data_IF_007862149490
#
_entry.id   IF_007862149490
#
_cell.length_a   1.000
_cell.length_b   1.000
_cell.length_c   1.000
_cell.angle_alpha   90.00
_cell.angle_beta   90.00
_cell.angle_gamma   90.00
#
_symmetry.space_group_name_H-M   'P 1'
#
loop_
_entity.id
_entity.type
_entity.pdbx_description
1 polymer ?
#
# COMPACT_ATOMS: atom_id res chain seq x y z
N UNK A 1 -20.85 0.75 12.93
CA UNK A 1 -19.57 0.89 12.92
C UNK A 1 -18.97 0.78 11.58
N UNK A 2 -18.15 1.81 10.79
CA UNK A 2 -17.79 1.43 9.70
C UNK A 2 -16.74 0.58 9.09
N UNK A 3 -17.03 -1.02 9.19
CA UNK A 3 -16.12 -2.04 8.96
C UNK A 3 -15.95 -1.35 7.36
N UNK A 4 -14.58 -2.12 7.23
CA UNK A 4 -13.67 -1.72 5.89
C UNK A 4 -12.52 -2.52 5.87
N UNK A 5 -11.69 -2.78 4.86
CA UNK A 5 -10.94 -3.45 4.56
C UNK A 5 -9.82 -4.02 5.84
N UNK A 6 -9.67 -2.71 6.04
CA UNK A 6 -8.55 -2.46 7.24
C UNK A 6 -9.19 -3.15 8.64
N UNK A 7 -10.47 -3.07 9.01
CA UNK A 7 -10.17 -3.06 10.45
C UNK A 7 -10.69 -4.51 10.35
N UNK A 8 -11.65 -5.58 9.24
CA UNK A 8 -11.70 -6.84 8.67
C UNK A 8 -10.73 -7.16 9.03
N UNK A 9 -8.87 -6.85 8.32
CA UNK A 9 -8.57 -7.90 8.24
C UNK A 9 -7.52 -7.18 9.61
N UNK A 10 -7.24 -6.48 10.79
CA UNK A 10 -7.22 -6.38 11.74
C UNK A 10 -7.38 -7.43 12.87
N UNK A 11 -8.89 -7.22 12.78
CA UNK A 11 -9.40 -8.24 13.60
C UNK A 11 -9.41 -9.80 12.92
N UNK A 12 -9.34 -10.26 12.16
CA UNK A 12 -8.88 -11.64 11.45
C UNK A 12 -7.41 -11.71 11.96
N UNK A 13 -6.25 -11.09 11.81
CA UNK A 13 -5.02 -11.14 12.63
C UNK A 13 -5.26 -11.10 13.75
N UNK A 14 -5.70 -10.10 14.73
CA UNK A 14 -5.47 -10.01 16.07
C UNK A 14 -6.48 -11.38 16.73
N UNK A 15 -7.49 -12.44 16.05
CA UNK A 15 -8.30 -13.20 16.49
C UNK A 15 -7.88 -14.37 16.06
N UNK A 16 -6.98 -14.62 15.58
CA UNK A 16 -6.07 -15.56 14.65
C UNK A 16 -4.52 -15.84 15.45
N UNK A 17 -4.28 -14.96 16.77
CA UNK A 17 -3.38 -14.90 17.88
C UNK A 17 -3.86 -15.46 19.54
N UNK A 18 -3.80 -16.14 19.97
CA UNK A 18 -3.76 -16.15 21.27
C UNK A 18 -2.76 -15.38 22.21
N UNK A 19 -1.88 -14.76 21.72
CA UNK A 19 -0.94 -13.46 22.90
C UNK A 19 -0.34 -12.87 21.36
N UNK A 20 -0.33 -11.94 21.29
CA UNK A 20 0.51 -10.62 20.85
C UNK A 20 2.03 -10.32 21.35
N UNK A 21 3.12 -10.79 21.28
CA UNK A 21 3.95 -10.39 21.39
C UNK A 21 4.58 -9.23 20.46
N UNK A 22 5.95 -8.64 20.70
CA UNK A 22 5.73 -7.54 19.97
C UNK A 22 6.69 -7.79 18.20
N UNK A 23 7.17 -9.00 18.22
CA UNK A 23 7.21 -9.84 17.12
C UNK A 23 6.36 -9.72 15.81
N UNK A 24 4.82 -10.50 16.54
CA UNK A 24 3.60 -10.53 15.95
C UNK A 24 2.92 -9.39 15.73
N UNK A 25 3.09 -8.68 16.56
CA UNK A 25 2.54 -7.18 16.53
C UNK A 25 2.84 -6.32 15.49
N UNK A 26 4.36 -6.55 15.44
CA UNK A 26 5.26 -5.73 13.76
C UNK A 26 4.83 -6.45 12.48
N UNK A 27 4.42 -7.50 12.93
CA UNK A 27 3.69 -8.53 11.26
C UNK A 27 2.57 -8.30 10.95
N UNK A 28 1.33 -8.07 11.96
CA UNK A 28 0.34 -7.54 12.45
C UNK A 28 0.24 -6.00 11.74
N UNK A 29 1.55 -5.35 12.18
CA UNK A 29 1.25 -3.67 11.55
C UNK A 29 1.65 -3.64 9.96
N UNK A 30 3.03 -4.47 9.85
CA UNK A 30 3.34 -4.55 8.15
C UNK A 30 2.28 -5.23 7.38
N UNK A 31 1.07 -6.44 8.05
CA UNK A 31 0.33 -6.82 6.81
C UNK A 31 0.17 -6.08 5.70
N UNK A 32 -0.03 -6.38 4.31
CA UNK A 32 -0.31 -6.09 3.81
C UNK A 32 -1.24 -6.21 2.36
N UNK A 33 -2.17 -7.11 3.22
CA UNK A 33 -3.28 -8.21 2.49
C UNK A 33 -4.54 -7.40 2.80
N UNK A 34 -5.78 -7.74 1.66
CA UNK A 34 -6.87 -7.32 1.69
C UNK A 34 -7.60 -9.00 2.76
N UNK A 35 -8.84 -8.43 3.39
CA UNK A 35 -9.75 -9.49 3.38
C UNK A 35 -10.29 -10.32 3.04
N UNK A 36 -10.74 -11.50 2.72
CA UNK A 36 -11.80 -12.26 1.88
C UNK A 36 -13.09 -12.37 2.76
N UNK A 37 -14.41 -11.82 1.93
CA UNK A 37 -14.06 -11.12 0.76
C UNK A 37 -13.56 -9.55 0.71
N UNK A 38 -13.62 -8.78 -0.23
CA UNK A 38 -13.47 -7.24 -0.11
C UNK A 38 -14.28 -6.97 0.91
N UNK A 39 -14.26 -5.85 1.80
CA UNK A 39 -15.22 -4.75 2.43
C UNK A 39 -15.12 -3.60 2.45
N UNK A 40 -15.19 -2.62 0.71
CA UNK A 40 -15.04 -1.70 0.97
C UNK A 40 -16.31 -0.73 1.19
N UNK A 41 -16.58 0.23 2.13
CA UNK A 41 -17.62 1.30 2.35
C UNK A 41 -18.10 1.88 0.82
N UNK A 42 -17.54 1.82 -0.12
CA UNK A 42 -18.29 2.83 -0.89
C UNK A 42 -18.10 2.07 -2.33
N UNK A 43 -17.32 1.25 -2.75
CA UNK A 43 -16.70 0.20 -4.01
C UNK A 43 -16.87 -1.04 -4.07
N UNK A 44 -18.30 -1.84 -4.30
CA UNK A 44 -18.43 -3.13 -3.76
C UNK A 44 -17.77 -3.67 -5.44
N UNK A 45 -16.46 -4.38 -5.51
CA UNK A 45 -16.04 -5.01 -6.69
C UNK A 45 -15.80 -6.75 -6.28
N UNK A 46 -16.92 -7.21 -5.44
CA UNK A 46 -16.40 -8.35 -5.33
C UNK A 46 -17.26 -8.98 -6.69
N UNK A 47 -18.01 -8.82 -7.04
CA UNK A 47 -18.58 -9.55 -8.40
C UNK A 47 -17.48 -9.51 -9.34
N UNK A 48 -16.09 -9.37 -9.60
CA UNK A 48 -14.93 -9.72 -10.17
C UNK A 48 -14.79 -11.13 -9.83
N UNK A 49 -14.53 -11.34 -8.51
CA UNK A 49 -14.50 -12.83 -8.06
C UNK A 49 -15.04 -14.00 -8.11
N UNK A 50 -16.88 -13.36 -8.47
CA UNK A 50 -17.58 -14.08 -9.44
C UNK A 50 -17.35 -14.37 -10.86
N UNK A 51 -17.33 -13.38 -11.05
CA UNK A 51 -16.69 -13.72 -12.76
C UNK A 51 -16.13 -14.83 -13.82
N UNK A 52 -16.82 -15.54 -14.55
CA UNK A 52 -16.41 -16.24 -15.40
C UNK A 52 -15.33 -16.18 -16.31
N UNK A 53 -14.26 -16.15 -16.79
CA UNK A 53 -13.48 -15.87 -18.22
C UNK A 53 -13.82 -16.14 -19.13
N UNK A 54 -14.85 -17.48 -19.52
CA UNK A 54 -14.95 -17.54 -20.58
C UNK A 54 -16.18 -16.90 -20.85
N UNK A 55 -17.05 -16.40 -20.25
CA UNK A 55 -18.47 -15.42 -20.74
C UNK A 55 -17.32 -13.56 -20.68
N UNK A 56 -16.14 -13.48 -20.50
CA UNK A 56 -15.09 -12.00 -21.11
C UNK A 56 -14.21 -12.45 -21.55
N UNK A 57 -14.20 -13.26 -22.61
CA UNK A 57 -12.75 -13.41 -23.75
C UNK A 57 -11.89 -12.80 -23.54
N UNK A 58 -12.45 -11.12 -23.97
CA UNK A 58 -11.11 -10.10 -24.29
C UNK A 58 -10.55 -9.69 -22.82
N UNK A 59 -10.90 -10.20 -21.39
CA UNK A 59 -10.22 -9.68 -20.82
C UNK A 59 -10.15 -10.88 -19.71
N UNK A 60 -10.30 -12.18 -19.76
CA UNK A 60 -10.18 -13.22 -19.40
C UNK A 60 -8.72 -13.30 -18.52
N UNK A 61 -8.06 -12.91 -18.95
CA UNK A 61 -6.04 -12.81 -18.46
C UNK A 61 -6.20 -12.41 -16.82
N UNK A 62 -6.68 -11.02 -17.41
CA UNK A 62 -7.10 -9.91 -15.99
C UNK A 62 -7.96 -10.59 -14.97
N UNK A 63 -9.41 -11.15 -15.04
CA UNK A 63 -9.94 -11.94 -14.45
C UNK A 63 -9.14 -12.65 -13.64
N UNK A 64 -8.92 -13.68 -14.10
CA UNK A 64 -8.04 -15.09 -13.89
C UNK A 64 -6.73 -14.38 -12.80
N UNK A 65 -6.15 -13.74 -13.28
CA UNK A 65 -4.84 -12.88 -12.68
C UNK A 65 -5.53 -12.75 -11.19
N UNK A 66 -6.93 -11.82 -10.93
CA UNK A 66 -7.37 -11.29 -10.21
C UNK A 66 -8.04 -12.18 -9.53
N UNK A 67 -8.55 -12.99 -9.67
CA UNK A 67 -9.56 -14.09 -9.03
C UNK A 67 -7.88 -14.98 -8.19
N UNK A 68 -6.82 -15.36 -9.19
CA UNK A 68 -5.78 -16.53 -8.13
C UNK A 68 -5.17 -15.22 -7.41
N UNK A 69 -5.57 -14.54 -6.96
CA UNK A 69 -4.19 -13.86 -6.80
C UNK A 69 -4.20 -13.68 -5.31
N UNK A 70 -3.20 -14.40 -4.13
CA UNK A 70 -3.22 -14.37 -2.94
C UNK A 70 -3.73 -13.16 -2.04
N UNK A 71 -3.86 -11.78 -2.57
CA UNK A 71 -4.40 -10.43 -1.36
C UNK A 71 -3.05 -9.41 -1.12
N UNK A 72 -2.14 -10.05 -1.27
CA UNK A 72 -1.04 -9.30 -0.99
C UNK A 72 -0.59 -8.22 -1.91
N UNK A 73 -0.35 -7.28 -1.73
CA UNK A 73 -0.49 -5.84 -2.30
C UNK A 73 1.50 -5.56 -1.93
N UNK A 74 1.79 -6.45 -1.99
CA UNK A 74 3.46 -6.79 -2.46
C UNK A 74 3.79 -6.56 -3.43
N UNK A 75 5.05 -5.26 -3.84
CA UNK A 75 5.89 -5.02 -5.00
C UNK A 75 6.02 -6.16 -6.40
N UNK A 76 6.21 -7.40 -5.93
CA UNK A 76 6.23 -8.51 -6.66
C UNK A 76 5.14 -9.10 -7.27
N UNK A 77 3.92 -8.87 -6.49
CA UNK A 77 2.74 -9.44 -6.90
C UNK A 77 2.35 -8.71 -8.26
N UNK A 78 1.95 -9.80 -8.71
CA UNK A 78 1.55 -9.45 -10.34
C UNK A 78 -0.35 -9.33 -10.34
N UNK A 79 -0.71 -10.16 -9.17
CA UNK A 79 -2.22 -9.78 -9.30
C UNK A 79 -2.57 -8.67 -8.67
N UNK A 80 -1.64 -8.06 -7.75
CA UNK A 80 -1.81 -6.68 -7.07
C UNK A 80 -1.38 -5.43 -7.88
N UNK A 81 -0.16 -5.99 -8.89
CA UNK A 81 -0.50 -5.15 -9.87
C UNK A 81 -1.86 -4.93 -10.71
N UNK A 82 -2.62 -6.23 -11.04
CA UNK A 82 -3.39 -5.91 -12.41
C UNK A 82 -4.85 -5.39 -11.68
N UNK A 83 -4.87 -5.81 -9.99
CA UNK A 83 -5.84 -5.28 -9.56
C UNK A 83 -5.98 -3.68 -8.88
N UNK A 84 -4.80 -3.33 -9.09
CA UNK A 84 -4.31 -1.84 -8.50
C UNK A 84 -4.21 -1.04 -9.73
N UNK A 85 -4.09 -1.46 -11.24
CA UNK A 85 -4.57 -0.86 -11.98
C UNK A 85 -5.76 -0.41 -12.43
N UNK A 86 -6.68 -1.60 -12.10
CA UNK A 86 -8.44 -1.99 -12.30
C UNK A 86 -8.56 -0.80 -11.13
N UNK A 87 -8.39 -0.71 -9.82
CA UNK A 87 -8.57 -0.14 -8.67
C UNK A 87 -9.21 1.63 -9.05
N UNK A 88 -8.19 1.95 -9.76
CA UNK A 88 -7.90 3.06 -9.53
C UNK A 88 -8.43 3.98 -11.16
N UNK A 89 -8.42 2.90 -12.44
CA UNK A 89 -9.45 3.26 -13.08
C UNK A 89 -10.17 3.13 -13.16
N UNK A 90 -10.79 2.02 -11.98
CA UNK A 90 -12.34 2.35 -11.78
C UNK A 90 -12.91 3.45 -10.64
N UNK A 91 -11.86 3.75 -10.01
CA UNK A 91 -12.61 5.17 -8.77
C UNK A 91 -11.94 6.12 -9.89
N UNK A 92 -11.20 6.15 -10.86
CA UNK A 92 -11.22 8.13 -11.64
C UNK A 92 -12.47 8.00 -12.22
N UNK A 93 -13.34 6.78 -12.96
CA UNK A 93 -14.10 6.91 -13.67
C UNK A 93 -15.76 7.10 -12.57
N UNK A 94 -15.51 6.37 -11.88
CA UNK A 94 -16.92 6.11 -11.15
C UNK A 94 -16.94 6.48 -9.60
N UNK A 95 -15.70 7.07 -9.04
CA UNK A 95 -16.20 7.22 -7.39
C UNK A 95 -17.03 7.87 -6.52
N UNK A 96 -17.34 9.28 -7.93
CA UNK A 96 -18.77 9.86 -7.27
C UNK A 96 -20.36 8.97 -7.71
N UNK A 97 -20.07 8.49 -8.64
CA UNK A 97 -21.15 7.06 -8.48
C UNK A 97 -21.25 6.19 -7.43
N UNK A 98 -20.37 5.68 -6.99
CA UNK A 98 -20.03 4.48 -6.09
C UNK A 98 -20.78 5.07 -4.42
N UNK A 99 -21.20 6.62 -4.56
CA UNK A 99 -21.94 6.86 -3.66
C UNK A 99 -23.55 6.66 -3.10
N UNK A 100 -23.91 6.52 -4.62
CA UNK A 100 -25.89 6.33 -4.87
C UNK A 100 -25.27 4.54 -4.71
N UNK A 101 -24.65 4.36 -5.52
CA UNK A 101 -24.79 2.67 -6.04
C UNK A 101 -23.87 2.31 -5.93
N UNK A 102 -23.45 1.35 -4.74
CA UNK A 102 -21.98 0.68 -4.56
C UNK A 102 -21.01 -0.64 -4.79
N UNK A 103 -22.52 -1.18 -5.53
CA UNK A 103 -22.17 -2.70 -6.23
C UNK A 103 -22.10 -2.62 -7.73
N UNK A 104 -20.88 -2.72 -8.26
CA UNK A 104 -20.51 -2.67 -9.72
C UNK A 104 -20.88 -3.81 -10.29
N UNK A 105 -21.57 -3.69 -11.25
CA UNK A 105 -22.09 -4.72 -12.22
C UNK A 105 -20.83 -5.58 -13.13
N UNK A 106 -21.04 -6.79 -13.07
CA UNK A 106 -19.88 -7.79 -14.08
C UNK A 106 -19.72 -7.44 -15.38
N UNK A 107 -20.59 -6.50 -16.27
CA UNK A 107 -20.67 -5.74 -17.82
C UNK A 107 -19.83 -4.53 -16.97
N UNK A 108 -19.76 -3.66 -15.88
CA UNK A 108 -19.23 -2.10 -16.10
C UNK A 108 -17.60 -2.79 -15.06
N UNK A 109 -17.52 -3.92 -14.89
CA UNK A 109 -15.98 -4.07 -14.24
C UNK A 109 -15.70 -4.43 -15.51
N UNK A 110 -15.63 -5.44 -16.25
CA UNK A 110 -15.43 -5.62 -17.37
C UNK A 110 -14.89 -4.79 -18.37
N UNK A 111 -15.88 -4.07 -19.22
CA UNK A 111 -15.34 -2.56 -19.45
C UNK A 111 -14.53 -2.19 -19.13
N UNK A 112 -14.21 -1.71 -17.73
CA UNK A 112 -13.12 -1.22 -17.01
C UNK A 112 -12.10 -1.65 -17.13
N UNK A 113 -12.08 -2.91 -17.26
CA UNK A 113 -11.05 -4.39 -17.55
C UNK A 113 -10.02 -4.36 -18.73
N UNK A 114 -11.36 -3.98 -19.76
CA UNK A 114 -10.49 -3.60 -21.52
C UNK A 114 -9.86 -2.07 -21.22
N UNK A 115 -9.95 -1.38 -20.73
CA UNK A 115 -9.63 -0.06 -20.54
C UNK A 115 -7.85 -0.44 -20.04
N UNK A 116 -7.88 -1.09 -18.51
CA UNK A 116 -6.85 -1.51 -18.16
C UNK A 116 -5.67 -2.54 -19.03
N UNK A 117 -6.25 -3.16 -19.88
CA UNK A 117 -5.50 -4.14 -20.85
C UNK A 117 -4.65 -3.25 -21.57
N UNK A 118 -6.03 -2.32 -21.92
CA UNK A 118 -5.42 -1.22 -23.26
C UNK A 118 -4.11 -0.27 -22.66
N UNK A 119 -4.30 0.04 -21.18
CA UNK A 119 -3.33 0.70 -20.57
C UNK A 119 -1.96 0.34 -20.61
N UNK A 120 -2.27 -1.25 -19.61
CA UNK A 120 -0.98 -2.09 -19.68
C UNK A 120 -0.47 -2.77 -21.21
N UNK A 121 -0.66 -2.91 -21.93
CA UNK A 121 -0.18 -2.71 -23.05
C UNK A 121 0.23 -1.71 -23.77
N UNK A 122 0.23 -0.59 -23.99
CA UNK A 122 0.62 0.80 -23.95
C UNK A 122 1.84 0.87 -23.36
N UNK A 123 1.92 0.77 -22.26
CA UNK A 123 2.98 1.53 -21.31
C UNK A 123 3.82 0.46 -20.93
N UNK A 124 3.34 -0.95 -20.78
CA UNK A 124 4.38 -2.18 -20.12
C UNK A 124 4.63 -3.26 -21.04
N UNK A 125 3.84 -2.77 -22.17
CA UNK A 125 4.27 -4.01 -23.63
C UNK A 125 3.91 -5.42 -22.88
N UNK A 126 2.93 -5.69 -21.99
CA UNK A 126 2.07 -6.87 -21.09
C UNK A 126 0.88 -6.78 -20.61
N UNK A 127 0.31 -7.77 -20.22
CA UNK A 127 -0.98 -7.74 -19.72
C UNK A 127 -0.88 -8.63 -17.85
N UNK A 128 0.62 -8.90 -17.95
CA UNK A 128 1.15 -8.98 -16.15
C UNK A 128 2.28 -8.43 -15.85
N UNK A 129 1.82 -7.67 -14.86
CA UNK A 129 2.79 -6.33 -14.14
C UNK A 129 2.61 -6.48 -13.04
N UNK A 130 3.87 -6.30 -12.04
CA UNK A 130 3.67 -6.34 -10.82
C UNK A 130 3.20 -4.93 -10.28
N UNK A 131 3.17 -4.88 -9.06
CA UNK A 131 2.49 -3.55 -8.53
C UNK A 131 3.48 -3.23 -8.38
N UNK A 132 4.96 -3.37 -8.17
CA UNK A 132 5.87 -2.26 -7.63
C UNK A 132 6.25 -1.68 -8.97
N UNK A 133 5.88 -2.02 -10.53
CA UNK A 133 5.91 -1.46 -11.73
C UNK A 133 5.47 0.03 -12.39
N UNK A 134 4.07 -0.92 -11.64
CA UNK A 134 3.05 0.56 -11.88
C UNK A 134 2.76 1.45 -10.79
N UNK A 135 3.41 1.34 -9.31
CA UNK A 135 2.81 1.97 -8.15
C UNK A 135 4.82 2.37 -7.81
N UNK A 136 4.80 3.71 -7.43
CA UNK A 136 5.64 4.09 -7.29
C UNK A 136 5.62 5.10 -6.09
N UNK A 137 7.03 5.12 -4.60
CA UNK A 137 7.36 6.06 -4.02
C UNK A 137 7.97 6.91 -4.59
N UNK A 138 7.73 8.49 -4.75
CA UNK A 138 8.84 9.16 -5.72
C UNK A 138 8.75 10.54 -4.23
N UNK A 139 10.42 11.05 -4.40
CA UNK A 139 10.55 11.94 -3.63
C UNK A 139 11.95 12.90 -4.23
N UNK A 140 11.72 13.88 -4.79
CA UNK A 140 12.97 14.90 -5.79
C UNK A 140 12.89 13.52 -7.18
N UNK A 141 14.21 13.39 -7.11
CA UNK A 141 14.66 12.52 -8.53
C UNK A 141 14.38 11.02 -8.16
N UNK A 142 14.41 10.51 -6.70
CA UNK A 142 14.18 9.27 -6.20
C UNK A 142 12.94 8.42 -6.61
N UNK A 143 12.83 7.77 -7.21
CA UNK A 143 11.64 7.31 -7.88
C UNK A 143 11.89 5.20 -7.61
N UNK A 144 11.01 4.69 -6.55
CA UNK A 144 11.68 3.21 -5.87
C UNK A 144 9.81 2.44 -6.19
N UNK A 145 9.84 1.34 -6.36
CA UNK A 145 8.26 0.41 -6.13
C UNK A 145 7.91 0.69 -4.50
N UNK A 146 6.91 0.95 -4.49
CA UNK A 146 6.16 0.64 -3.04
C UNK A 146 4.92 -0.38 -2.96
N UNK A 147 4.72 -1.14 -1.91
CA UNK A 147 3.72 -2.06 -1.80
C UNK A 147 2.29 -0.94 -1.35
N UNK A 148 1.74 -1.55 -0.70
CA UNK A 148 0.29 -1.34 -0.21
C UNK A 148 -0.47 -0.58 -1.20
N UNK A 149 -1.87 -0.44 -1.02
CA UNK A 149 -2.98 -0.17 -1.48
C UNK A 149 -4.19 0.77 -0.73
N UNK A 150 -4.91 1.45 -1.38
CA UNK A 150 -6.59 2.08 -0.24
C UNK A 150 -6.82 1.20 0.36
N UNK A 151 -6.59 1.40 1.96
CA UNK A 151 -7.34 0.34 2.90
C UNK A 151 -7.21 -0.65 3.39
N UNK A 152 -5.69 -0.76 3.08
CA UNK A 152 -4.84 -2.20 3.79
C UNK A 152 -4.32 -1.83 5.02
N UNK A 153 -3.90 -2.51 5.86
CA UNK A 153 -3.08 -1.83 7.02
C UNK A 153 -1.84 -1.06 6.60
N UNK A 154 -0.98 -0.94 5.56
CA UNK A 154 -0.18 -0.58 5.10
C UNK A 154 -0.67 0.47 3.64
N UNK A 155 -1.43 1.08 4.20
CA UNK A 155 -2.52 2.09 3.28
C UNK A 155 -1.57 2.85 2.51
N UNK A 156 -1.78 3.26 1.38
CA UNK A 156 -1.09 3.76 0.18
C UNK A 156 -2.56 3.88 -0.87
N UNK A 157 -2.39 5.55 -1.15
CA UNK A 157 -3.49 6.27 -1.99
C UNK A 157 -2.29 6.93 -3.20
N UNK A 158 -2.48 6.66 -4.21
CA UNK A 158 -1.52 6.85 -4.72
C UNK A 158 -2.39 7.94 -6.71
N UNK A 159 -2.20 8.41 -7.02
CA UNK A 159 -2.36 9.56 -8.37
C UNK A 159 -1.32 9.30 -9.82
N UNK A 160 -2.50 9.14 -10.85
CA UNK A 160 -1.56 9.36 -12.13
C UNK A 160 -0.04 9.95 -11.60
N UNK A 161 0.92 9.39 -12.27
CA UNK A 161 2.04 9.77 -12.82
C UNK A 161 2.70 9.46 -14.17
N UNK A 162 3.67 9.80 -14.47
CA UNK A 162 4.30 9.46 -16.04
C UNK A 162 4.39 8.16 -16.69
N UNK A 163 4.33 8.14 -17.34
CA UNK A 163 4.52 6.56 -17.88
C UNK A 163 3.51 5.57 -17.88
N UNK A 164 2.10 5.98 -17.52
CA UNK A 164 0.86 4.68 -17.01
C UNK A 164 1.39 4.62 -15.68
N UNK A 165 2.46 5.35 -14.84
CA UNK A 165 2.21 4.93 -13.46
C UNK A 165 1.21 5.38 -12.39
N UNK A 166 1.28 5.22 -11.36
CA UNK A 166 1.28 5.99 -10.31
C UNK A 166 2.25 6.08 -9.41
N UNK A 167 2.06 7.59 -8.84
CA UNK A 167 2.99 7.59 -7.43
C UNK A 167 1.88 7.99 -6.24
N UNK A 168 2.70 7.21 -5.43
CA UNK A 168 2.04 7.57 -3.52
C UNK A 168 2.06 9.04 -3.29
N UNK A 169 0.51 9.39 -3.31
CA UNK A 169 0.76 11.17 -2.78
C UNK A 169 0.53 10.93 -0.82
N UNK A 170 -0.33 9.84 -0.61
CA UNK A 170 -0.87 9.67 0.57
C UNK A 170 -0.91 8.19 1.31
N UNK A 171 -0.48 8.38 2.72
CA UNK A 171 -0.25 7.01 3.17
C UNK A 171 0.53 7.12 4.49
N UNK A 172 0.98 6.00 5.21
CA UNK A 172 1.65 6.31 6.38
C UNK A 172 2.54 7.44 6.23
N UNK A 173 2.75 8.43 7.16
CA UNK A 173 4.07 9.14 7.12
C UNK A 173 4.90 9.32 8.46
N UNK A 174 4.60 8.70 9.16
CA UNK A 174 5.72 8.51 10.66
C UNK A 174 4.99 7.10 11.25
N UNK A 175 5.58 6.03 11.64
CA UNK A 175 5.44 5.23 11.95
C UNK A 175 6.41 5.19 13.50
N UNK A 176 6.16 4.75 14.47
CA UNK A 176 6.89 4.67 15.98
C UNK A 176 6.08 3.47 16.65
N UNK A 177 7.01 2.44 16.16
CA UNK A 177 6.81 1.11 17.40
C UNK A 177 7.83 1.17 18.72
N UNK A 178 6.75 1.38 19.94
CA UNK A 178 7.37 1.60 21.32
C UNK A 178 6.68 0.06 22.20
N UNK A 179 7.77 -0.12 22.61
CA UNK A 179 8.03 -1.47 23.98
C UNK A 179 8.43 -1.25 25.32
N UNK A 180 7.25 -1.11 25.77
CA UNK A 180 7.75 -1.03 27.36
C UNK A 180 8.32 -2.50 28.17
N UNK A 181 8.93 -2.38 28.69
CA UNK A 181 9.73 -4.00 29.81
C UNK A 181 10.53 -3.27 31.09
N UNK A 182 10.58 -4.35 31.87
CA UNK A 182 10.94 -4.01 33.17
C UNK A 182 12.50 -3.70 33.01
N UNK A 183 13.04 -3.80 32.15
CA UNK A 183 14.45 -3.63 31.23
C UNK A 183 14.54 -1.95 30.78
N UNK A 184 13.07 -1.38 30.56
CA UNK A 184 13.16 0.00 29.64
C UNK A 184 12.45 -0.01 29.05
N UNK A 185 12.53 1.37 28.28
CA UNK A 185 11.63 1.62 26.97
C UNK A 185 12.54 1.38 25.44
N UNK A 186 12.43 0.90 24.69
CA UNK A 186 12.44 0.44 23.20
C UNK A 186 11.64 1.03 22.13
N UNK A 187 12.48 1.93 21.55
CA UNK A 187 11.65 2.57 20.02
C UNK A 187 12.15 2.26 19.01
N UNK A 188 11.42 1.70 18.40
CA UNK A 188 11.72 1.90 16.24
C UNK A 188 11.02 3.39 15.76
N UNK A 189 11.38 3.53 15.21
CA UNK A 189 10.86 4.70 13.79
C UNK A 189 11.07 4.86 12.69
N UNK A 190 10.23 5.17 11.75
CA UNK A 190 10.38 5.51 10.48
C UNK A 190 9.87 6.39 9.30
N UNK A 191 10.00 7.37 8.80
CA UNK A 191 9.59 7.74 7.91
C UNK A 191 8.76 7.55 6.42
N UNK A 192 8.19 7.68 5.66
CA UNK A 192 8.10 7.09 4.51
C UNK A 192 9.44 7.82 3.53
N UNK A 193 9.78 8.70 3.64
CA UNK A 193 10.45 9.43 2.78
C UNK A 193 11.58 9.69 3.40
N UNK A 194 11.76 10.62 4.49
CA UNK A 194 12.97 11.45 5.50
C UNK A 194 12.39 12.38 6.20
N UNK A 195 13.19 12.81 6.86
CA UNK A 195 13.09 13.64 7.81
C UNK A 195 13.35 15.31 7.73
N UNK A 196 13.72 15.67 5.99
CA UNK A 196 13.74 17.25 6.02
C UNK A 196 12.41 17.77 4.61
N UNK A 197 12.35 18.69 4.77
CA UNK A 197 11.63 19.19 3.21
C UNK A 197 12.56 19.82 2.55
N UNK A 198 13.48 20.12 2.67
CA UNK A 198 14.29 20.75 2.00
C UNK A 198 15.59 19.83 0.96
N UNK A 199 15.10 20.02 -0.22
CA UNK A 199 15.75 19.03 -1.27
C UNK A 199 16.98 18.81 -1.30
N UNK A 200 17.92 19.50 -1.09
CA UNK A 200 19.58 19.79 -1.05
C UNK A 200 19.80 18.82 0.62
N UNK A 201 18.96 18.76 1.55
CA UNK A 201 19.24 17.96 2.44
C UNK A 201 19.65 16.47 2.16
N UNK A 202 20.50 15.93 3.25
CA UNK A 202 20.75 14.51 3.35
C UNK A 202 19.83 13.61 3.48
N UNK A 203 18.49 14.46 4.17
CA UNK A 203 17.39 13.73 4.91
C UNK A 203 15.81 13.94 4.25
N UNK A 204 16.22 14.53 3.02
CA UNK A 204 14.98 14.40 2.14
C UNK A 204 14.60 13.41 1.72
N UNK A 205 15.56 12.33 1.53
CA UNK A 205 14.57 11.28 1.27
C UNK A 205 15.36 10.15 1.26
N UNK A 206 15.95 9.75 2.79
CA UNK A 206 17.07 8.83 2.93
C UNK A 206 16.62 7.46 3.67
N UNK A 207 15.24 7.88 4.33
CA UNK A 207 14.55 6.81 4.92
C UNK A 207 13.49 5.77 3.97
N UNK A 208 13.12 6.43 2.26
CA UNK A 208 12.67 5.66 1.99
C UNK A 208 13.05 4.20 1.78
N UNK A 209 13.56 4.07 1.44
CA UNK A 209 14.68 2.70 1.16
C UNK A 209 14.38 1.59 2.17
N UNK A 210 14.49 2.09 3.98
CA UNK A 210 13.97 1.02 4.90
C UNK A 210 12.77 1.31 4.76
N UNK A 211 11.51 2.12 4.42
CA UNK A 211 10.51 2.25 4.28
C UNK A 211 9.99 1.18 3.47
N UNK A 212 10.11 1.20 2.49
CA UNK A 212 9.77 0.25 1.15
C UNK A 212 10.50 -1.45 1.75
N UNK A 213 10.95 -1.43 2.75
CA UNK A 213 11.73 -2.91 2.99
C UNK A 213 11.09 -3.51 4.72
N UNK A 214 9.82 -2.42 4.95
CA UNK A 214 9.30 -2.62 6.33
C UNK A 214 10.65 -2.53 7.40
N UNK A 215 11.82 -1.71 7.19
CA UNK A 215 12.61 -1.67 8.10
C UNK A 215 12.38 -0.33 8.47
N UNK A 216 12.65 -0.24 10.24
CA UNK A 216 13.12 0.85 11.20
C UNK A 216 14.21 1.68 11.35
N UNK A 217 14.56 2.26 12.26
CA UNK A 217 15.43 2.41 13.04
C UNK A 217 15.35 2.89 14.59
N UNK A 218 15.92 2.60 15.69
CA UNK A 218 16.46 2.72 16.66
C UNK A 218 16.21 4.32 17.40
N UNK A 219 15.37 4.59 18.20
CA UNK A 219 15.80 5.52 19.09
C UNK A 219 16.52 5.55 20.30
N UNK A 220 16.87 6.05 20.68
CA UNK A 220 17.71 6.49 21.92
C UNK A 220 17.34 7.57 22.60
N UNK A 221 16.81 7.10 24.42
CA UNK A 221 16.97 8.51 24.99
C UNK A 221 17.85 8.29 25.97
N UNK A 222 19.11 7.48 25.81
CA UNK A 222 20.29 7.68 26.47
C UNK A 222 21.10 9.20 26.18
N UNK A 223 21.19 10.12 26.75
CA UNK A 223 21.87 11.35 26.34
C UNK A 223 23.06 11.40 26.22
N UNK A 224 23.94 10.26 26.82
CA UNK A 224 25.36 9.91 26.59
C UNK A 224 25.46 9.61 25.28
N UNK A 225 24.56 8.87 24.97
CA UNK A 225 24.43 7.92 23.41
C UNK A 225 24.49 9.15 22.50
N UNK A 226 23.23 9.90 22.55
CA UNK A 226 22.82 11.00 21.88
C UNK A 226 23.38 12.11 21.19
N UNK A 227 24.50 12.39 22.42
CA UNK A 227 25.52 13.22 22.58
C UNK A 227 26.84 12.97 21.32
N UNK A 228 27.30 11.87 21.96
CA UNK A 228 28.41 10.76 21.39
C UNK A 228 27.97 10.86 19.70
N UNK A 229 26.95 10.75 19.76
CA UNK A 229 26.70 10.37 17.99
C UNK A 229 25.86 11.45 17.42
N UNK A 230 25.82 12.78 17.90
CA UNK A 230 25.20 14.11 17.61
C UNK A 230 26.52 14.33 16.06
N UNK A 231 25.84 14.89 15.04
CA UNK A 231 26.59 15.45 14.38
C UNK A 231 26.86 16.75 14.53
N UNK A 232 25.74 17.56 15.03
CA UNK A 232 25.76 19.10 15.46
C UNK A 232 24.85 19.16 16.51
N UNK A 233 25.09 20.27 17.69
CA UNK A 233 24.62 20.40 18.85
C UNK A 233 23.93 22.20 18.53
N UNK A 234 22.77 22.48 18.75
CA UNK A 234 22.28 23.61 18.76
C UNK A 234 21.28 24.32 19.84
N UNK A 235 20.95 25.17 20.16
CA UNK A 235 20.65 25.77 21.00
C UNK A 235 19.13 26.33 20.32
N UNK A 236 17.91 25.87 20.19
CA UNK A 236 16.79 26.53 19.43
C UNK A 236 16.16 27.49 19.87
N UNK A 237 16.44 28.54 19.31
CA UNK A 237 16.07 29.97 19.45
C UNK A 237 14.48 30.20 19.34
#
# INVERSE_FOLDING_TARGET
TFDNNRSTRIFELIESHKSIDYKVFKKIKYDNKFPTPFNYNFMDVNNIMEMKPTEYPDVADLIEQIQNWDRSTDVNSTGAGAYAMFYYTLADKYFYKSYYDRNFSKSLIADCLVEVKKRMKKYFNSTTIKLGDFQKLVRGDKEMPIFGMPDVITAMNASTYKDGKVQVTHGESYIQLVKFSSKGTEIESIISYGSSDNEESPHYNDQMELYSKFKTKKMSFDKDYVLKNARTTYNPK
#
